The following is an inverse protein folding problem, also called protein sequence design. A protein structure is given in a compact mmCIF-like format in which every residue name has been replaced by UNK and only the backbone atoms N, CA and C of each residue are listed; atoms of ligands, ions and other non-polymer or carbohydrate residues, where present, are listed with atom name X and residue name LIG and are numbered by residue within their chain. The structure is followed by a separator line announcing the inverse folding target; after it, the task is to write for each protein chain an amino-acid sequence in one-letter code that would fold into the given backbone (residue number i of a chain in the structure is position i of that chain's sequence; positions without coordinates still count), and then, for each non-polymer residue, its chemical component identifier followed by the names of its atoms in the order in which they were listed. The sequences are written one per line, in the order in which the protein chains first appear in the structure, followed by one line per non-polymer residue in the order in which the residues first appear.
data_IF_317890652826
#
_entry.id   IF_317890652826
#
_cell.length_a   1.000
_cell.length_b   1.000
_cell.length_c   1.000
_cell.angle_alpha   90.00
_cell.angle_beta   90.00
_cell.angle_gamma   90.00
#
_symmetry.space_group_name_H-M   'P 1'
#
loop_
_entity.id
_entity.type
_entity.pdbx_description
1 polymer ?
#
# COMPACT_ATOMS: atom_id res chain seq x y z
N UNK A 1 11.84 -7.90 15.74
CA UNK A 1 10.81 -8.42 15.95
C UNK A 1 9.64 -7.56 16.42
N UNK A 2 8.29 -7.59 16.33
CA UNK A 2 6.98 -6.52 16.89
C UNK A 2 6.12 -7.03 17.91
N UNK A 3 6.68 -7.12 19.19
CA UNK A 3 6.03 -7.97 20.01
C UNK A 3 4.20 -7.80 19.87
N UNK A 4 3.81 -6.40 19.59
CA UNK A 4 2.40 -5.97 19.58
C UNK A 4 1.94 -6.72 18.37
N UNK A 5 2.46 -6.67 16.89
CA UNK A 5 2.06 -7.80 15.95
C UNK A 5 1.96 -9.30 16.20
N UNK A 6 2.96 -9.48 16.81
CA UNK A 6 2.97 -11.13 17.62
C UNK A 6 1.49 -11.12 18.04
N UNK A 7 1.53 -10.39 19.56
CA UNK A 7 0.93 -10.37 20.55
C UNK A 7 -0.57 -10.87 19.98
N UNK A 8 -1.45 -9.99 18.88
CA UNK A 8 -2.53 -9.73 18.09
C UNK A 8 -2.75 -10.91 17.28
N UNK A 9 -1.25 -11.11 16.51
CA UNK A 9 -1.54 -12.51 15.59
C UNK A 9 -2.12 -14.08 17.16
N UNK A 10 -0.98 -13.92 17.92
CA UNK A 10 -1.14 -15.26 18.57
C UNK A 10 -2.48 -15.20 19.76
N UNK A 11 -3.46 -13.43 19.93
CA UNK A 11 -4.54 -13.78 20.31
C UNK A 11 -5.52 -14.20 19.36
N UNK A 12 -5.28 -13.50 18.22
CA UNK A 12 -6.21 -13.75 17.57
C UNK A 12 -6.62 -15.73 16.88
N UNK A 13 -4.93 -15.93 16.83
CA UNK A 13 -5.33 -17.51 16.61
C UNK A 13 -5.71 -18.66 17.63
N UNK A 14 -5.15 -17.98 18.49
CA UNK A 14 -5.51 -18.86 20.07
C UNK A 14 -6.81 -18.63 20.38
N UNK A 15 -7.30 -17.23 20.86
CA UNK A 15 -8.64 -17.13 21.70
C UNK A 15 -9.29 -16.78 20.54
N UNK A 16 -9.37 -16.39 19.13
CA UNK A 16 -10.83 -16.48 17.84
C UNK A 16 -10.82 -14.52 18.37
N UNK A 17 -10.58 -14.01 19.12
CA UNK A 17 -10.92 -13.09 19.25
C UNK A 17 -9.39 -12.00 19.54
N UNK A 18 -9.99 -10.97 19.17
CA UNK A 18 -9.10 -9.52 18.97
C UNK A 18 -9.77 -8.31 19.66
N UNK A 19 -9.39 -7.25 20.46
CA UNK A 19 -10.06 -5.70 20.77
C UNK A 19 -9.93 -5.01 19.29
N UNK A 20 -11.19 -4.74 19.47
CA UNK A 20 -11.76 -3.63 18.02
C UNK A 20 -10.05 -2.69 17.43
N UNK A 21 -9.70 -2.15 18.51
CA UNK A 21 -8.38 -1.04 18.20
C UNK A 21 -7.06 -2.03 18.00
N UNK A 22 -6.94 -3.28 18.29
CA UNK A 22 -5.83 -4.42 18.19
C UNK A 22 -6.12 -4.72 16.24
N UNK A 23 -7.15 -4.52 16.03
CA UNK A 23 -8.04 -5.31 14.64
C UNK A 23 -7.82 -4.01 13.61
N UNK A 24 -7.96 -3.02 14.15
CA UNK A 24 -6.99 -1.86 13.35
C UNK A 24 -6.24 -1.24 13.30
N UNK A 25 -5.05 -1.59 14.01
CA UNK A 25 -3.88 -1.47 14.28
C UNK A 25 -3.10 -2.48 13.07
N UNK A 26 -3.64 -3.84 13.35
CA UNK A 26 -3.05 -5.07 12.67
C UNK A 26 -2.96 -4.52 11.33
N UNK A 27 -4.38 -4.33 11.12
CA UNK A 27 -5.05 -3.88 9.58
C UNK A 27 -4.30 -2.73 9.00
N UNK A 28 -4.18 -1.51 9.23
CA UNK A 28 -2.87 -0.47 9.10
C UNK A 28 -1.64 -1.18 9.12
N UNK A 29 -0.98 -2.00 10.18
CA UNK A 29 -0.02 -2.21 9.92
C UNK A 29 0.41 -3.19 8.72
N UNK A 30 -0.53 -4.42 8.00
CA UNK A 30 -0.40 -4.94 7.23
C UNK A 30 -1.12 -4.28 6.19
N UNK A 31 -1.52 -2.95 5.62
CA UNK A 31 -2.12 -2.07 4.35
C UNK A 31 -0.73 -1.33 4.36
N UNK A 32 -0.68 -0.56 4.98
CA UNK A 32 0.30 0.90 5.22
C UNK A 32 2.38 0.14 4.88
N UNK A 33 2.26 -0.42 6.50
CA UNK A 33 3.86 -0.58 6.25
C UNK A 33 4.25 -1.88 5.42
N UNK A 34 3.02 -2.86 5.54
CA UNK A 34 3.77 -4.33 5.09
C UNK A 34 3.26 -4.48 3.34
N UNK A 35 2.58 -3.40 3.31
CA UNK A 35 2.04 -3.11 1.49
C UNK A 35 1.11 -4.44 1.37
N UNK A 36 0.31 -5.29 2.40
CA UNK A 36 -0.54 -6.22 2.05
C UNK A 36 -1.78 -5.34 1.46
N UNK A 37 -2.41 -6.42 0.54
CA UNK A 37 -3.95 -6.24 -0.03
C UNK A 37 -5.02 -6.43 0.99
N UNK A 38 -5.53 -5.28 1.05
CA UNK A 38 -6.38 -5.27 2.42
C UNK A 38 -7.61 -6.36 2.43
N UNK A 39 -7.97 -7.22 1.25
CA UNK A 39 -8.47 -8.30 1.40
C UNK A 39 -7.70 -9.70 1.94
N UNK A 40 -6.69 -9.78 1.70
CA UNK A 40 -5.74 -10.59 2.25
C UNK A 40 -5.99 -10.88 3.87
N UNK A 41 -5.66 -9.79 3.99
CA UNK A 41 -5.93 -9.20 5.80
C UNK A 41 -7.49 -9.47 6.65
N UNK A 42 -8.27 -9.07 5.50
CA UNK A 42 -9.41 -9.74 5.68
C UNK A 42 -10.12 -10.76 6.16
N UNK A 43 -9.50 -11.77 4.83
CA UNK A 43 -10.02 -13.03 4.81
C UNK A 43 -9.45 -13.70 5.97
N UNK A 44 -7.89 -13.38 6.61
CA UNK A 44 -7.68 -14.04 6.93
C UNK A 44 -8.21 -14.03 8.34
N UNK A 45 -8.13 -12.49 8.62
CA UNK A 45 -9.03 -11.99 10.19
C UNK A 45 -10.70 -12.82 10.07
N UNK A 46 -11.32 -13.43 8.78
CA UNK A 46 -12.73 -14.31 8.98
C UNK A 46 -12.89 -15.52 9.36
N UNK A 47 -11.18 -16.45 9.05
CA UNK A 47 -10.87 -17.17 8.86
C UNK A 47 -10.81 -17.64 10.99
N UNK A 48 -10.35 -16.75 11.84
CA UNK A 48 -10.05 -16.89 13.36
C UNK A 48 -10.48 -15.92 13.83
N UNK A 49 -11.86 -14.92 13.41
CA UNK A 49 -12.88 -14.54 14.29
C UNK A 49 -13.62 -15.34 14.41
N UNK A 50 -14.12 -15.86 15.56
CA UNK A 50 -15.24 -15.91 16.27
C UNK A 50 -16.47 -15.78 16.47
N UNK A 51 -16.32 -14.05 16.62
CA UNK A 51 -17.66 -13.02 16.04
C UNK A 51 -17.33 -12.09 14.53
N UNK A 52 -16.69 -13.05 13.41
CA UNK A 52 -16.54 -12.34 12.47
C UNK A 52 -17.30 -12.12 11.75
N UNK A 53 -18.26 -11.48 11.34
CA UNK A 53 -19.41 -10.84 10.05
C UNK A 53 -18.58 -10.81 9.10
N UNK A 54 -18.74 -11.45 8.07
CA UNK A 54 -17.76 -11.24 6.98
C UNK A 54 -17.99 -9.38 6.33
N UNK A 55 -19.44 -8.84 6.13
CA UNK A 55 -19.63 -7.83 5.89
C UNK A 55 -18.86 -6.31 6.54
N UNK A 56 -19.41 -6.48 8.21
CA UNK A 56 -18.42 -5.76 9.04
C UNK A 56 -17.34 -5.66 9.01
N UNK A 57 -16.25 -7.29 9.11
CA UNK A 57 -15.13 -7.10 8.66
C UNK A 57 -14.60 -6.71 7.24
N UNK A 58 -15.08 -6.95 6.27
CA UNK A 58 -14.43 -5.97 5.00
C UNK A 58 -14.79 -4.64 4.82
N UNK A 59 -15.86 -4.32 5.50
CA UNK A 59 -16.02 -3.01 5.62
C UNK A 59 -14.80 -2.12 6.40
N UNK A 60 -14.32 -2.68 7.67
CA UNK A 60 -13.96 -2.13 8.40
C UNK A 60 -12.03 -2.59 7.88
N UNK A 61 -11.67 -3.01 7.09
CA UNK A 61 -10.42 -3.62 6.15
C UNK A 61 -10.23 -2.48 4.94
N UNK A 62 -11.92 -2.05 4.16
CA UNK A 62 -11.30 -1.24 3.40
C UNK A 62 -11.49 0.17 3.83
N UNK A 63 -12.06 0.61 4.70
CA UNK A 63 -11.70 1.77 5.73
C UNK A 63 -10.27 2.01 6.11
N UNK A 64 -9.58 0.43 6.63
CA UNK A 64 -8.42 1.43 7.02
C UNK A 64 -7.39 1.24 5.85
N UNK A 65 -7.97 0.60 4.60
CA UNK A 65 -7.06 0.92 3.53
C UNK A 65 -7.55 2.18 2.31
N UNK A 66 -7.69 3.03 3.11
CA UNK A 66 -8.69 4.19 2.21
C UNK A 66 -9.12 3.99 0.88
N UNK A 67 -9.83 2.83 0.84
CA UNK A 67 -10.31 2.27 -0.51
C UNK A 67 -11.54 3.00 -1.11
N UNK A 68 -12.37 3.80 -0.03
CA UNK A 68 -13.41 4.31 -0.40
C UNK A 68 -13.35 5.77 0.94
N UNK A 69 -12.27 6.20 1.48
CA UNK A 69 -12.09 7.07 2.66
C UNK A 69 -11.06 8.13 1.74
N UNK A 70 -11.14 9.55 2.19
CA UNK A 70 -10.48 10.64 1.98
C UNK A 70 -8.86 10.41 3.09
N UNK A 71 -8.78 9.80 3.58
CA UNK A 71 -7.64 9.89 4.78
C UNK A 71 -7.71 8.52 5.13
N UNK A 72 -6.48 7.52 4.82
CA UNK A 72 -5.99 6.34 5.40
C UNK A 72 -5.50 6.40 7.07
N UNK A 73 -6.20 5.20 7.49
CA UNK A 73 -6.34 5.01 8.82
C UNK A 73 -4.78 4.75 9.68
N UNK A 74 -4.29 5.11 10.42
CA UNK A 74 -2.90 4.78 10.91
C UNK A 74 -2.30 4.72 12.43
N UNK A 75 -1.29 4.67 12.83
CA UNK A 75 -1.37 4.67 14.25
C UNK A 75 -0.13 4.99 14.49
N UNK A 76 0.79 5.96 15.60
CA UNK A 76 2.30 5.54 16.00
C UNK A 76 2.08 5.08 17.68
N UNK A 77 3.47 4.84 17.56
CA UNK A 77 3.52 3.62 18.95
C UNK A 77 2.67 5.09 20.46
N UNK A 78 2.81 5.89 20.71
CA UNK A 78 2.07 6.73 22.02
C UNK A 78 0.61 6.04 22.03
N UNK A 79 0.12 6.37 21.01
CA UNK A 79 -1.62 5.60 20.71
C UNK A 79 -1.89 3.95 20.95
N UNK A 80 -0.54 3.26 20.21
CA UNK A 80 -0.69 2.22 20.63
C UNK A 80 -0.16 1.76 22.38
N UNK A 81 0.76 2.36 22.64
CA UNK A 81 0.93 2.58 24.05
C UNK A 81 0.05 2.85 25.23
N UNK A 82 -0.71 3.85 24.81
CA UNK A 82 -1.76 4.49 25.69
C UNK A 82 -2.85 3.41 25.28
N UNK A 83 -3.41 3.08 24.99
CA UNK A 83 -4.37 1.72 24.79
C UNK A 83 -4.08 0.58 24.59
N UNK A 84 -3.06 0.14 24.85
CA UNK A 84 -2.82 -1.05 25.73
C UNK A 84 -1.81 -1.34 27.01
N UNK A 85 -2.16 -0.11 28.04
CA UNK A 85 -1.45 0.30 28.64
C UNK A 85 -0.10 -0.23 28.97
N UNK A 86 1.41 0.15 27.50
CA UNK A 86 2.16 -0.03 27.72
C UNK A 86 2.70 -1.80 27.48
N UNK A 87 1.58 -2.15 27.30
CA UNK A 87 1.78 -3.99 27.63
C UNK A 87 3.31 -4.54 26.51
N UNK A 88 2.94 -3.75 25.45
CA UNK A 88 3.72 -4.29 24.12
C UNK A 88 4.70 -3.72 23.80
N UNK A 89 5.53 -2.71 24.42
CA UNK A 89 6.29 -1.48 23.68
C UNK A 89 7.57 -1.53 25.14
N UNK A 90 7.56 -1.97 26.27
CA UNK A 90 8.04 -2.16 26.99
C UNK A 90 9.41 -3.32 27.06
N UNK A 91 9.17 -4.06 26.48
CA UNK A 91 10.12 -5.58 26.43
C UNK A 91 10.49 -5.77 24.93
N UNK A 92 9.52 -4.98 23.92
CA UNK A 92 10.06 -5.14 22.52
C UNK A 92 11.33 -5.25 22.18
N UNK A 93 11.66 -6.31 21.36
CA UNK A 93 12.84 -6.13 21.06
C UNK A 93 13.44 -5.41 20.06
N UNK A 94 12.28 -4.85 19.71
CA UNK A 94 12.46 -3.23 18.27
C UNK A 94 12.16 -1.78 19.25
N UNK A 95 11.88 -1.78 20.52
CA UNK A 95 11.82 -1.00 21.02
C UNK A 95 12.85 0.74 20.25
N UNK A 96 14.13 0.56 20.26
CA UNK A 96 14.87 1.64 20.19
C UNK A 96 15.08 1.72 18.35
N UNK A 97 14.45 0.90 17.75
CA UNK A 97 14.50 1.23 16.22
C UNK A 97 12.55 0.70 15.70
N UNK A 98 11.58 1.33 16.63
CA UNK A 98 10.39 1.10 16.57
C UNK A 98 9.45 1.79 15.51
N UNK A 99 9.12 0.99 14.43
CA UNK A 99 8.72 1.51 13.43
C UNK A 99 7.41 2.64 13.38
N UNK A 100 6.99 2.64 14.67
CA UNK A 100 5.73 3.37 14.82
C UNK A 100 6.25 4.63 15.90
N UNK A 101 7.53 4.65 16.04
CA UNK A 101 7.98 6.14 17.27
C UNK A 101 8.35 7.34 16.01
N UNK A 102 7.56 7.55 15.86
CA UNK A 102 7.39 8.97 14.86
C UNK A 102 6.06 10.02 15.48
N UNK A 103 6.14 10.82 14.61
CA UNK A 103 4.65 11.55 15.13
C UNK A 103 3.77 11.21 13.74
N UNK A 104 2.76 11.65 13.84
CA UNK A 104 1.49 11.47 12.59
C UNK A 104 2.22 11.51 11.64
N UNK A 105 3.02 13.44 11.56
CA UNK A 105 2.79 13.83 10.25
C UNK A 105 3.81 13.11 9.83
N UNK A 106 5.22 12.70 10.35
CA UNK A 106 6.30 12.13 9.52
C UNK A 106 5.97 10.88 9.52
N UNK A 107 4.70 9.49 9.98
CA UNK A 107 4.35 8.72 9.52
C UNK A 107 3.60 8.88 8.33
N UNK A 108 2.46 9.72 8.29
CA UNK A 108 1.70 10.15 6.93
C UNK A 108 2.95 10.33 5.84
N UNK A 109 4.06 11.56 6.02
CA UNK A 109 4.87 11.84 4.91
C UNK A 109 5.62 9.84 4.41
N UNK A 110 6.15 9.16 5.27
CA UNK A 110 7.03 7.93 5.16
C UNK A 110 5.67 7.24 4.22
N UNK A 111 4.92 7.02 4.91
CA UNK A 111 3.99 5.89 4.40
C UNK A 111 2.90 6.62 3.33
N UNK A 112 2.97 7.33 3.05
CA UNK A 112 1.91 7.96 1.92
C UNK A 112 2.49 8.81 0.43
N UNK A 113 3.42 9.67 1.08
CA UNK A 113 4.11 10.70 -0.09
C UNK A 113 5.09 9.79 -0.49
N UNK A 114 4.78 9.78 -2.00
CA UNK A 114 5.41 9.30 -3.15
C UNK A 114 6.78 9.70 -3.01
N UNK A 115 7.53 9.02 -3.20
CA UNK A 115 9.40 9.23 -3.49
C UNK A 115 8.83 9.54 -4.55
N UNK A 116 9.66 10.81 -5.08
CA UNK A 116 9.31 11.04 -7.02
C UNK A 116 10.46 9.99 -7.48
N UNK A 117 10.01 9.18 -8.49
CA UNK A 117 10.64 8.29 -9.82
C UNK A 117 11.57 9.35 -9.66
N UNK A 118 12.87 8.58 -9.53
CA UNK A 118 14.26 9.02 -10.25
C UNK A 118 14.13 9.20 -11.54
N UNK A 119 14.25 10.55 -12.02
CA UNK A 119 14.50 10.70 -13.39
C UNK A 119 15.31 9.99 -13.88
N UNK A 120 15.21 8.55 -14.63
CA UNK A 120 16.59 8.00 -15.38
C UNK A 120 16.41 8.84 -16.96
N UNK A 121 17.60 9.76 -16.68
CA UNK A 121 18.15 11.01 -17.69
C UNK A 121 18.03 9.74 -18.98
N UNK A 122 17.07 9.88 -19.87
CA UNK A 122 17.45 9.60 -21.22
C UNK A 122 17.75 9.74 -22.04
N UNK A 123 18.96 8.91 -22.27
CA UNK A 123 20.13 9.32 -22.96
C UNK A 123 19.61 9.93 -24.56
N UNK A 124 19.39 11.01 -24.76
CA UNK A 124 19.20 11.75 -26.36
C UNK A 124 20.43 11.24 -27.17
N UNK A 125 19.58 10.31 -28.00
CA UNK A 125 20.07 9.46 -29.19
C UNK A 125 19.52 10.33 -30.62
N UNK A 126 20.68 11.71 -30.41
CA UNK A 126 20.17 12.40 -31.64
C UNK A 126 20.45 11.56 -32.72
N UNK A 127 19.43 11.47 -33.63
CA UNK A 127 19.37 10.89 -34.68
C UNK A 127 19.70 12.14 -36.30
N UNK A 128 20.95 12.16 -36.35
CA UNK A 128 20.81 13.05 -37.39
C UNK A 128 20.74 12.26 -39.28
N UNK A 129 19.58 12.49 -39.48
CA UNK A 129 19.61 12.30 -41.05
C UNK A 129 19.47 12.99 -41.79
N UNK A 130 19.83 13.66 -43.12
CA UNK A 130 19.99 15.00 -43.68
C UNK A 130 18.62 14.13 -44.95
N UNK A 131 17.93 15.37 -45.27
CA UNK A 131 17.43 15.54 -46.72
C UNK A 131 17.94 15.54 -47.39
N UNK A 132 17.84 14.62 -48.72
CA UNK A 132 17.83 15.15 -49.58
C UNK A 132 16.38 15.22 -50.64
N UNK A 133 16.20 15.77 -51.49
CA UNK A 133 15.31 16.04 -52.07
C UNK A 133 15.55 15.85 -53.82
N UNK A 134 15.07 15.00 -54.90
CA UNK A 134 15.32 15.52 -56.23
C UNK A 134 14.15 14.89 -56.54
N UNK A 135 13.13 15.85 -57.41
CA UNK A 135 12.03 15.54 -57.89
C UNK A 135 12.94 14.95 -59.28
N UNK A 136 11.90 14.21 -60.57
CA UNK A 136 12.11 14.77 -61.71
C UNK A 136 10.36 13.53 -61.89
N UNK A 137 9.63 14.00 -62.95
CA UNK A 137 8.26 13.82 -63.81
C UNK A 137 8.88 14.09 -64.96
N UNK A 138 7.80 14.12 -66.06
CA UNK A 138 6.78 12.81 -66.39
C UNK A 138 6.39 11.80 -67.55
N UNK A 139 5.17 11.24 -67.86
CA UNK A 139 5.10 10.77 -69.60
C UNK A 139 5.15 9.18 -69.11
N UNK A 140 3.96 8.57 -69.55
CA UNK A 140 3.12 8.53 -70.67
C UNK A 140 1.57 7.53 -70.57
N UNK A 141 0.45 7.78 -70.98
CA UNK A 141 -0.23 6.84 -70.99
C UNK A 141 -0.63 5.89 -71.66
N UNK A 142 -1.77 5.18 -72.39
CA UNK A 142 -3.15 4.84 -71.56
C UNK A 142 -3.52 3.49 -71.86
N UNK A 143 -4.72 3.22 -71.75
CA UNK A 143 -5.76 2.16 -71.50
C UNK A 143 -5.77 1.18 -70.92
N UNK A 144 -6.73 0.36 -70.01
CA UNK A 144 -8.39 0.22 -70.59
C UNK A 144 -9.42 -0.70 -69.44
N UNK A 145 -10.42 0.31 -69.43
CA UNK A 145 -11.84 -0.29 -69.11
C UNK A 145 -12.30 -1.16 -67.81
N UNK A 146 -12.96 -0.73 -67.26
CA UNK A 146 -14.32 -1.24 -66.81
C UNK A 146 -14.12 -2.80 -65.89
N UNK A 147 -14.77 -3.32 -64.59
CA UNK A 147 -16.73 -3.57 -64.92
C UNK A 147 -16.80 -3.02 -62.72
#
# INVERSE_FOLDING_TARGET
QLACMDGFRNELVTQGWLHNHARMWMAAYLVHWRRVHWRAGADWFLEHLLDGDPASNHLSWQWVASSFSHKPYFFNRQNLERYSNGRYCQECPSHESCPFDLSYEQLEQKLFKVQPAAIREGTTRRSSRSSSRSSQRPSSNPSTQRF
#
